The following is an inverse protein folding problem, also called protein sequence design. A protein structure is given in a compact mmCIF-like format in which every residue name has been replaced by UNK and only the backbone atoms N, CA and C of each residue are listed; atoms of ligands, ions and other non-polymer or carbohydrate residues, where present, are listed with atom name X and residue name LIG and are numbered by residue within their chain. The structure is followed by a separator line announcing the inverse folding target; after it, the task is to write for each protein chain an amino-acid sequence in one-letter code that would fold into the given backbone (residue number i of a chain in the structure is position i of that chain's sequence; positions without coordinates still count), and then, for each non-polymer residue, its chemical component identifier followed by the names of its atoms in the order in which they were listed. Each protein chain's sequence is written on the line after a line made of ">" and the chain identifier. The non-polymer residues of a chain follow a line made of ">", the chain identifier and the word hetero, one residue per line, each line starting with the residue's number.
data_IF_129076227003
#
_entry.id   IF_129076227003
#
_cell.length_a   1.000
_cell.length_b   1.000
_cell.length_c   1.000
_cell.angle_alpha   90.00
_cell.angle_beta   90.00
_cell.angle_gamma   90.00
#
_symmetry.space_group_name_H-M   'P 1'
#
loop_
_entity.id
_entity.type
_entity.pdbx_description
1 polymer ?
#
# COMPACT_ATOMS: atom_id res chain seq x y z
N UNK A 1 -4.16 -12.82 6.73
CA UNK A 1 -3.19 -12.67 5.67
C UNK A 1 -4.27 -13.38 5.04
N UNK A 2 -4.70 -12.60 3.56
CA UNK A 2 -5.25 -13.40 2.66
C UNK A 2 -4.67 -12.60 0.94
N UNK A 3 -4.91 -13.29 0.08
CA UNK A 3 -4.31 -13.44 -1.20
C UNK A 3 -5.42 -13.72 -1.81
N UNK A 4 -5.89 -12.48 -3.45
CA UNK A 4 -6.88 -12.74 -4.12
C UNK A 4 -5.94 -12.39 -5.14
N UNK A 5 -5.47 -13.28 -6.74
CA UNK A 5 -5.31 -13.32 -7.93
C UNK A 5 -6.36 -12.95 -8.88
N UNK A 6 -6.00 -12.27 -9.72
CA UNK A 6 -7.46 -11.85 -10.53
C UNK A 6 -7.77 -10.59 -9.88
N UNK A 7 -7.36 -9.80 -9.29
CA UNK A 7 -8.05 -8.73 -8.39
C UNK A 7 -8.93 -7.78 -8.86
N UNK A 8 -8.40 -7.21 -9.86
CA UNK A 8 -9.10 -5.96 -10.89
C UNK A 8 -9.11 -6.93 -12.31
N UNK A 9 -10.72 -6.03 -12.99
CA UNK A 9 -10.50 -6.14 -14.01
C UNK A 9 -9.35 -5.70 -15.42
N UNK A 10 -9.42 -6.00 -15.89
CA UNK A 10 -8.49 -5.49 -16.96
C UNK A 10 -8.62 -4.55 -17.88
N UNK A 11 -9.45 -3.85 -17.38
CA UNK A 11 -9.85 -2.58 -18.11
C UNK A 11 -9.04 -1.35 -17.22
N UNK A 12 -9.36 -2.04 -15.66
CA UNK A 12 -8.83 -1.06 -14.18
C UNK A 12 -7.39 -1.73 -14.33
N UNK A 13 -7.00 -2.59 -14.74
CA UNK A 13 -5.23 -3.00 -14.54
C UNK A 13 -4.80 -1.76 -15.81
N UNK A 14 -5.42 -1.65 -16.68
CA UNK A 14 -4.90 -1.10 -17.90
C UNK A 14 -4.97 0.47 -17.50
N UNK A 15 -5.69 0.98 -16.82
CA UNK A 15 -5.75 2.09 -16.25
C UNK A 15 -4.74 3.04 -15.20
N UNK A 16 -4.73 1.57 -14.40
CA UNK A 16 -3.27 2.13 -13.85
C UNK A 16 -2.21 1.85 -14.39
N UNK A 17 -2.18 1.16 -15.32
CA UNK A 17 -0.79 1.15 -15.51
C UNK A 17 -0.29 2.33 -16.88
N UNK A 18 -1.40 2.88 -17.15
CA UNK A 18 -1.45 4.39 -18.17
C UNK A 18 -1.28 5.51 -17.25
N UNK A 19 -1.15 5.60 -15.72
CA UNK A 19 -0.95 6.40 -14.80
C UNK A 19 0.12 6.85 -14.73
N UNK A 20 0.28 8.15 -14.74
CA UNK A 20 1.85 8.31 -14.62
C UNK A 20 2.18 8.32 -13.45
N UNK A 21 3.69 7.20 -13.28
CA UNK A 21 3.70 7.30 -11.63
C UNK A 21 4.90 8.14 -11.17
N UNK A 22 4.52 8.98 -10.01
CA UNK A 22 5.34 9.82 -9.44
C UNK A 22 5.94 9.22 -8.14
N UNK A 23 7.68 8.51 -8.44
CA UNK A 23 8.58 7.65 -7.66
C UNK A 23 8.02 8.71 -6.48
N UNK A 24 8.63 7.90 -5.09
CA UNK A 24 8.53 8.22 -3.88
C UNK A 24 7.28 8.92 -3.68
N UNK A 25 6.45 9.14 -4.04
CA UNK A 25 5.06 10.16 -3.16
C UNK A 25 3.99 9.38 -2.61
N UNK A 26 3.53 9.57 -1.50
CA UNK A 26 2.28 9.12 -0.75
C UNK A 26 1.18 9.19 -1.47
N UNK A 27 0.27 9.26 -1.36
CA UNK A 27 -1.50 9.89 -1.49
C UNK A 27 -1.88 9.51 -0.31
N UNK A 28 -2.36 10.52 -0.32
CA UNK A 28 -3.82 10.30 1.02
C UNK A 28 -5.14 10.73 0.04
N UNK A 29 -5.80 9.45 0.33
CA UNK A 29 -7.10 9.41 -0.35
C UNK A 29 -8.17 9.62 0.67
N UNK A 30 -9.14 9.87 1.51
CA UNK A 30 -9.81 10.23 1.72
C UNK A 30 -11.50 8.91 1.66
N UNK A 31 -12.19 8.50 2.69
CA UNK A 31 -12.65 7.05 2.52
C UNK A 31 -14.15 8.04 1.76
N UNK A 32 -14.36 9.23 2.06
CA UNK A 32 -15.38 9.78 1.57
C UNK A 32 -15.08 10.28 0.01
N UNK A 33 -13.69 10.45 -0.54
CA UNK A 33 -13.44 10.94 -1.81
C UNK A 33 -14.23 9.74 -2.94
N UNK A 34 -14.24 11.06 -3.65
CA UNK A 34 -15.02 10.02 -5.01
C UNK A 34 -14.36 8.82 -5.65
N UNK A 35 -14.33 7.71 -5.67
CA UNK A 35 -13.58 6.52 -6.43
C UNK A 35 -13.57 6.56 -7.84
N UNK A 36 -13.90 7.17 -8.66
CA UNK A 36 -14.14 7.26 -10.14
C UNK A 36 -13.54 8.49 -10.30
N UNK A 37 -12.73 9.00 -9.12
CA UNK A 37 -12.03 10.58 -9.66
C UNK A 37 -10.35 9.66 -10.23
N UNK A 38 -9.77 8.75 -10.15
CA UNK A 38 -8.84 8.39 -10.82
C UNK A 38 -8.74 6.83 -10.74
N UNK A 39 -7.81 5.61 -11.83
CA UNK A 39 -7.88 4.68 -11.48
C UNK A 39 -7.27 3.97 -10.24
N UNK A 40 -6.06 4.97 -9.58
CA UNK A 40 -5.23 4.68 -8.28
C UNK A 40 -6.10 4.82 -7.07
N UNK A 41 -7.08 6.06 -7.13
CA UNK A 41 -8.62 6.56 -6.40
C UNK A 41 -9.50 5.20 -6.35
N UNK A 42 -10.07 4.32 -7.41
CA UNK A 42 -10.47 3.41 -7.68
C UNK A 42 -10.19 2.25 -6.65
N UNK A 43 -8.66 1.75 -7.31
CA UNK A 43 -8.16 0.53 -6.89
C UNK A 43 -7.76 0.81 -5.37
N UNK A 44 -7.66 1.77 -4.87
CA UNK A 44 -7.35 2.55 -3.39
C UNK A 44 -9.38 1.73 -2.59
N UNK A 45 -9.87 2.48 -2.79
CA UNK A 45 -11.27 2.65 -2.74
C UNK A 45 -12.00 1.42 -2.55
N UNK A 46 -11.18 -0.16 -3.77
CA UNK A 46 -11.67 -1.58 -3.79
C UNK A 46 -11.85 -2.19 -2.30
N UNK A 47 -10.34 -1.84 -2.42
CA UNK A 47 -9.39 -2.41 -0.79
C UNK A 47 -10.16 -2.25 0.46
N UNK A 48 -11.25 -1.20 0.71
CA UNK A 48 -11.73 -0.75 1.72
C UNK A 48 -12.55 -1.51 1.89
N UNK A 49 -13.51 -2.50 1.33
CA UNK A 49 -14.34 -3.72 1.51
C UNK A 49 -14.04 -4.90 2.15
N UNK A 50 -12.62 -5.00 2.86
CA UNK A 50 -11.59 -5.76 3.83
C UNK A 50 -10.89 -5.22 4.53
N UNK A 51 -11.44 -3.70 5.27
CA UNK A 51 -11.22 -3.08 6.34
C UNK A 51 -12.01 -3.55 7.39
N UNK A 52 -12.31 -3.38 8.28
CA UNK A 52 -12.80 -4.29 9.40
C UNK A 52 -13.45 -3.14 9.82
N UNK A 53 -12.66 -2.15 10.15
CA UNK A 53 -13.37 -1.17 11.18
C UNK A 53 -13.42 0.60 10.29
N UNK A 54 -14.40 1.10 10.77
CA UNK A 54 -14.39 2.43 9.78
C UNK A 54 -12.82 3.36 9.60
N UNK A 55 -12.70 3.77 8.47
CA UNK A 55 -11.46 4.37 8.08
C UNK A 55 -11.51 5.89 8.13
N UNK A 56 -10.99 6.82 7.90
CA UNK A 56 -10.88 8.26 7.21
C UNK A 56 -10.11 8.03 5.70
N UNK A 57 -9.67 7.52 5.86
CA UNK A 57 -8.74 7.63 4.63
C UNK A 57 -7.70 6.63 4.45
N UNK A 58 -6.92 6.00 3.39
CA UNK A 58 -5.24 5.52 2.98
C UNK A 58 -4.42 6.49 2.15
N UNK A 59 -3.52 6.05 3.14
CA UNK A 59 -2.14 6.24 2.65
C UNK A 59 -1.74 4.81 1.18
N UNK A 60 -1.55 5.78 -0.14
CA UNK A 60 -1.14 5.08 -1.18
C UNK A 60 0.03 5.07 -1.75
N UNK A 61 1.34 4.61 -1.75
CA UNK A 61 2.63 4.72 -2.79
C UNK A 61 2.83 3.50 -3.62
N UNK A 62 3.66 4.38 -4.35
CA UNK A 62 4.26 3.00 -5.57
C UNK A 62 5.73 2.68 -5.10
N UNK A 63 5.50 1.53 -5.06
CA UNK A 63 7.13 1.20 -5.00
C UNK A 63 7.57 0.18 -6.28
N UNK A 64 8.67 1.16 -6.63
CA UNK A 64 9.18 0.86 -8.10
C UNK A 64 10.41 0.89 -8.18
N UNK A 65 11.60 0.93 -6.62
CA UNK A 65 13.10 0.38 -7.06
C UNK A 65 13.55 -0.72 -6.17
N UNK A 66 14.61 -1.35 -6.09
CA UNK A 66 14.95 -2.08 -5.18
C UNK A 66 15.24 -1.35 -4.55
N UNK A 67 14.88 -1.74 -3.06
CA UNK A 67 15.30 -1.25 -1.66
C UNK A 67 16.51 -2.26 -1.26
N UNK A 68 17.55 -1.85 -0.29
CA UNK A 68 17.43 -3.07 0.17
C UNK A 68 16.75 -3.85 1.24
N UNK A 69 16.68 -4.99 1.43
CA UNK A 69 15.75 -5.87 2.03
C UNK A 69 15.64 -5.38 3.98
N UNK A 70 15.66 -4.39 3.99
CA UNK A 70 14.81 -3.96 5.37
C UNK A 70 13.89 -4.52 5.85
N UNK A 71 13.74 -5.53 6.89
CA UNK A 71 12.33 -5.91 8.17
C UNK A 71 12.02 -4.36 8.69
N UNK A 72 10.77 -4.12 7.86
CA UNK A 72 10.03 -3.39 8.73
C UNK A 72 8.56 -4.08 9.00
N UNK A 73 7.50 -3.16 9.53
CA UNK A 73 6.31 -3.20 9.73
C UNK A 73 5.65 -1.49 9.57
N UNK A 74 4.51 -1.45 9.21
CA UNK A 74 4.04 0.01 8.69
C UNK A 74 3.48 0.64 9.89
N UNK A 75 3.26 0.07 10.94
CA UNK A 75 2.94 0.85 11.77
C UNK A 75 4.13 1.71 12.95
N UNK A 76 5.22 0.52 13.29
CA UNK A 76 5.55 1.07 13.84
C UNK A 76 6.48 2.39 14.59
N UNK A 77 7.12 3.38 13.22
CA UNK A 77 7.02 4.55 13.45
C UNK A 77 6.14 5.76 13.85
N UNK A 78 4.94 4.84 14.09
CA UNK A 78 3.88 5.91 14.43
C UNK A 78 2.90 5.11 15.67
N UNK A 79 3.35 4.28 16.52
CA UNK A 79 3.22 4.12 17.94
C UNK A 79 3.64 4.84 19.05
N UNK A 80 4.27 5.62 18.69
CA UNK A 80 4.86 7.00 19.56
C UNK A 80 4.00 8.46 19.49
N UNK A 81 3.69 8.38 18.50
CA UNK A 81 2.95 9.48 17.59
C UNK A 81 1.09 9.51 18.36
N UNK A 82 0.58 8.27 17.92
CA UNK A 82 -0.74 8.12 18.02
C UNK A 82 -0.80 6.63 18.64
N UNK A 83 -2.20 7.47 19.59
CA UNK A 83 -2.86 6.07 20.16
C UNK A 83 -3.25 4.47 19.34
N UNK A 84 -2.58 3.26 19.81
CA UNK A 84 -3.09 2.04 19.25
C UNK A 84 -3.97 1.90 18.26
N UNK A 85 -5.07 2.22 18.96
CA UNK A 85 -6.59 1.74 18.50
C UNK A 85 -6.61 3.14 17.70
N UNK A 86 -6.02 3.92 17.12
CA UNK A 86 -5.97 4.99 15.64
C UNK A 86 -5.01 4.20 14.66
N UNK A 87 -4.36 3.24 14.91
CA UNK A 87 -3.15 2.83 14.03
C UNK A 87 -4.05 2.10 12.99
N UNK A 88 -3.43 1.75 11.87
CA UNK A 88 -3.50 0.61 10.84
C UNK A 88 -4.03 -0.73 10.93
N UNK A 89 -5.20 -1.33 11.17
CA UNK A 89 -4.88 -2.49 11.25
C UNK A 89 -4.39 -3.82 10.25
N UNK A 90 -4.50 -3.26 8.60
CA UNK A 90 -4.01 -4.06 7.63
C UNK A 90 -3.52 -2.79 6.50
N UNK A 91 -2.13 -3.94 6.32
CA UNK A 91 -1.32 -3.53 5.06
C UNK A 91 -1.76 -4.14 3.96
N UNK A 92 -1.81 -3.64 2.77
CA UNK A 92 -2.48 -4.10 1.39
C UNK A 92 -0.90 -4.09 0.15
N UNK A 93 -1.14 -5.00 -0.05
CA UNK A 93 -0.09 -4.79 -1.76
C UNK A 93 -0.59 -5.32 -2.67
N UNK A 94 -0.61 -4.40 -3.52
CA UNK A 94 -1.29 -5.08 -5.03
C UNK A 94 0.00 -4.30 -5.78
N UNK A 95 -0.16 -6.14 -7.14
CA UNK A 95 1.13 -5.81 -7.82
C UNK A 95 1.06 -5.50 -9.05
N UNK A 96 1.13 -4.68 -10.13
CA UNK A 96 1.15 -4.08 -10.63
C UNK A 96 2.09 -4.72 -12.22
N UNK A 97 3.66 -4.90 -11.40
CA UNK A 97 4.31 -5.71 -12.64
C UNK A 97 5.28 -6.54 -11.94
N UNK A 98 5.68 -7.83 -12.20
CA UNK A 98 6.50 -8.52 -11.63
C UNK A 98 8.12 -8.36 -12.03
N UNK A 99 8.84 -8.62 -11.64
CA UNK A 99 10.73 -8.36 -11.93
C UNK A 99 10.48 -9.64 -12.65
N UNK A 100 11.70 -9.57 -13.06
CA UNK A 100 12.92 -10.62 -13.72
C UNK A 100 12.74 -11.55 -13.06
N UNK A 101 13.22 -11.61 -11.79
CA UNK A 101 13.84 -12.22 -10.85
C UNK A 101 13.44 -11.63 -9.27
N UNK A 102 13.44 -12.34 -8.34
CA UNK A 102 13.11 -12.18 -7.10
C UNK A 102 12.15 -11.45 -6.68
N UNK A 103 11.58 -10.50 -5.84
CA UNK A 103 11.30 -9.29 -5.60
C UNK A 103 10.26 -9.82 -4.36
N UNK A 104 10.03 -11.61 -4.06
CA UNK A 104 9.19 -11.56 -3.36
C UNK A 104 8.57 -11.29 -2.00
N UNK A 105 7.32 -10.98 -1.46
CA UNK A 105 7.49 -10.47 -0.09
C UNK A 105 7.45 -11.46 0.95
N UNK A 106 8.33 -11.37 1.57
CA UNK A 106 8.61 -12.27 3.30
C UNK A 106 7.91 -11.32 4.11
N UNK A 107 6.78 -12.19 4.65
CA UNK A 107 6.41 -11.83 6.11
C UNK A 107 7.28 -13.01 7.26
N UNK A 108 7.82 -12.31 8.31
CA UNK A 108 8.36 -12.94 9.29
C UNK A 108 7.50 -12.68 10.95
N UNK A 109 8.27 -13.21 11.27
CA UNK A 109 7.37 -13.66 12.71
C UNK A 109 8.17 -12.21 13.70
N UNK A 110 8.57 -12.47 14.59
CA UNK A 110 9.14 -11.30 16.11
C UNK A 110 9.88 -12.13 16.13
N UNK A 111 11.22 -13.15 15.45
CA UNK A 111 12.12 -13.38 15.59
C UNK A 111 12.74 -12.73 13.88
N UNK A 112 12.09 -12.68 13.13
CA UNK A 112 12.51 -12.12 12.01
C UNK A 112 12.87 -13.23 11.18
N UNK A 113 11.98 -15.28 11.61
CA UNK A 113 12.20 -15.76 10.44
C UNK A 113 11.24 -15.80 9.89
N UNK A 114 11.61 -16.19 8.35
CA UNK A 114 10.45 -16.00 7.63
C UNK A 114 8.97 -16.72 7.67
N UNK A 115 8.08 -17.08 7.89
CA UNK A 115 6.90 -17.59 7.74
C UNK A 115 6.18 -17.86 6.81
N UNK A 116 6.21 -16.75 5.81
CA UNK A 116 5.73 -16.93 4.41
C UNK A 116 6.32 -16.20 3.38
N UNK A 117 6.39 -16.40 2.24
CA UNK A 117 6.77 -15.98 0.63
C UNK A 117 5.54 -15.69 0.03
N UNK A 118 5.93 -14.90 -0.90
CA UNK A 118 5.10 -14.84 -2.24
C UNK A 118 5.46 -14.31 -2.85
N UNK A 119 4.85 -14.57 -4.06
CA UNK A 119 5.68 -14.27 -5.19
C UNK A 119 4.74 -12.93 -5.76
N UNK A 120 5.66 -11.79 -6.44
CA UNK A 120 4.82 -10.46 -7.29
C UNK A 120 4.21 -10.94 -8.63
N UNK A 121 3.61 -11.79 -8.49
CA UNK A 121 2.66 -11.60 -9.69
C UNK A 121 1.59 -10.46 -9.95
N UNK A 122 1.32 -9.85 -11.37
CA UNK A 122 0.52 -8.96 -11.50
C UNK A 122 -0.52 -9.28 -11.22
N UNK A 123 -1.60 -8.12 -11.11
CA UNK A 123 -2.82 -8.46 -10.44
C UNK A 123 -3.47 -9.33 -9.91
N UNK A 124 -2.18 -9.32 -8.57
CA UNK A 124 -2.62 -10.14 -6.90
C UNK A 124 -2.44 -8.58 -6.32
N UNK A 125 -3.63 -8.82 -5.40
CA UNK A 125 -3.57 -8.40 -3.89
C UNK A 125 -3.67 -8.91 -2.77
N UNK A 126 -2.48 -8.77 -1.96
CA UNK A 126 -2.53 -9.58 -0.81
C UNK A 126 -2.03 -8.86 0.42
N UNK A 127 -3.17 -9.06 1.15
CA UNK A 127 -3.14 -8.09 2.42
C UNK A 127 -2.97 -8.93 3.84
N UNK A 128 -2.50 -8.43 4.93
CA UNK A 128 -1.68 -8.77 6.17
C UNK A 128 -2.17 -7.74 7.14
N UNK A 129 -1.96 -8.78 8.51
CA UNK A 129 -1.99 -7.19 9.55
C UNK A 129 -0.59 -6.87 9.52
N UNK A 130 -0.80 -4.95 9.85
CA UNK A 130 0.24 -4.27 9.83
C UNK A 130 0.85 -4.53 10.88
N UNK A 131 1.05 -4.52 11.83
CA UNK A 131 1.88 -5.64 12.79
C UNK A 131 3.10 -6.56 12.43
N UNK A 132 2.69 -7.41 11.47
CA UNK A 132 3.46 -8.14 11.26
C UNK A 132 4.73 -7.43 10.15
N UNK A 133 6.18 -7.95 10.79
CA UNK A 133 6.95 -7.71 10.49
C UNK A 133 7.67 -8.16 8.50
N UNK A 134 7.76 -7.44 7.85
CA UNK A 134 7.78 -7.91 6.25
C UNK A 134 9.01 -7.29 5.58
N UNK A 135 9.35 -7.86 4.34
CA UNK A 135 10.37 -7.21 3.66
C UNK A 135 10.04 -7.80 1.89
N UNK A 136 10.84 -7.43 1.14
CA UNK A 136 10.59 -7.11 -0.57
C UNK A 136 12.35 -7.92 -0.60
N UNK A 137 12.49 -9.02 -0.80
CA UNK A 137 13.38 -9.54 -1.47
C UNK A 137 14.13 -8.50 -2.72
N UNK A 138 15.90 -8.84 -2.54
CA UNK A 138 16.54 -8.57 -3.84
C UNK A 138 15.70 -8.94 -5.15
N UNK A 139 15.66 -7.79 -5.96
CA UNK A 139 15.08 -8.44 -7.23
C UNK A 139 16.08 -7.47 -8.54
N UNK A 140 15.92 -8.23 -9.52
CA UNK A 140 15.99 -7.71 -10.94
C UNK A 140 14.52 -7.32 -11.85
N UNK A 141 15.16 -6.44 -13.02
CA UNK A 141 14.03 -5.67 -13.91
C UNK A 141 12.89 -4.69 -12.99
N UNK A 142 11.54 -4.60 -13.62
CA UNK A 142 11.08 -4.07 -13.26
C UNK A 142 9.86 -4.41 -13.02
N UNK A 143 9.87 -4.19 -11.83
CA UNK A 143 9.10 -4.43 -10.47
C UNK A 143 7.96 -3.46 -10.09
N UNK A 144 6.79 -3.45 -9.96
CA UNK A 144 5.60 -2.23 -9.62
C UNK A 144 4.61 -2.58 -8.45
N UNK A 145 4.74 -2.18 -7.59
CA UNK A 145 3.81 -2.38 -6.61
C UNK A 145 2.90 -1.26 -5.89
N UNK A 146 1.92 -1.41 -5.36
CA UNK A 146 0.91 -0.25 -4.47
C UNK A 146 1.23 -0.46 -2.94
N UNK A 147 1.53 -0.11 -2.30
CA UNK A 147 1.31 -0.02 -0.93
C UNK A 147 0.37 0.61 -0.54
N UNK A 148 -0.86 -0.03 0.12
CA UNK A 148 -1.74 0.69 0.85
C UNK A 148 -1.91 0.40 2.57
N UNK A 149 -2.70 1.55 2.98
CA UNK A 149 -2.65 1.50 4.96
C UNK A 149 -4.06 2.27 4.75
N UNK A 150 -4.77 2.08 5.27
CA UNK A 150 -6.25 2.34 5.59
C UNK A 150 -6.37 3.13 7.12
N UNK A 151 -6.71 4.33 7.76
CA UNK A 151 -6.45 4.67 8.46
C UNK A 151 -7.61 5.19 8.98
N UNK A 152 -7.73 5.38 10.67
CA UNK A 152 -8.68 5.77 11.75
C UNK A 152 -8.83 7.21 11.74
N UNK A 153 -7.78 7.70 11.76
CA UNK A 153 -7.26 8.84 12.02
C UNK A 153 -6.74 9.85 10.92
N UNK A 154 -6.91 11.17 10.44
CA UNK A 154 -5.86 11.59 9.48
C UNK A 154 -4.51 11.99 10.35
N UNK A 155 -3.73 11.49 9.62
CA UNK A 155 -2.02 11.38 10.82
C UNK A 155 -1.58 12.90 10.55
N UNK A 156 -1.29 13.38 11.29
CA UNK A 156 -0.83 15.41 11.12
C UNK A 156 -0.06 16.12 10.01
N UNK A 157 0.74 15.02 9.80
CA UNK A 157 1.89 14.75 8.30
C UNK A 157 0.43 15.22 7.45
N UNK A 158 -0.79 14.98 7.23
CA UNK A 158 -1.31 15.16 5.77
C UNK A 158 -2.66 16.36 6.36
N UNK A 159 -2.99 16.36 7.36
CA UNK A 159 -3.23 17.77 8.02
C UNK A 159 -3.24 18.82 7.89
N UNK A 160 -2.10 19.53 7.38
CA UNK A 160 -1.27 20.67 7.20
C UNK A 160 -1.44 20.79 5.62
N UNK A 161 -1.61 19.89 4.68
CA UNK A 161 -1.93 20.06 3.77
C UNK A 161 -3.36 20.42 3.13
N UNK A 162 -3.86 21.15 2.83
CA UNK A 162 -4.97 21.83 2.56
C UNK A 162 -5.39 20.88 1.31
N UNK A 163 -6.56 20.05 1.62
CA UNK A 163 -7.04 19.21 0.55
C UNK A 163 -7.30 19.80 -0.56
N UNK A 164 -6.67 19.92 -1.74
CA UNK A 164 -7.73 20.38 -2.98
C UNK A 164 -8.95 19.22 -3.18
N UNK A 165 -9.64 20.19 -4.07
CA UNK A 165 -11.04 20.02 -4.25
C UNK A 165 -11.27 17.93 -4.89
N UNK A 166 -9.83 17.51 -4.82
CA UNK A 166 -10.02 16.50 -5.06
C UNK A 166 -9.61 14.83 -4.12
N UNK A 167 -9.54 15.87 -2.50
CA UNK A 167 -9.13 14.45 -1.42
C UNK A 167 -8.02 14.20 -2.06
N UNK A 168 -7.09 14.52 -2.76
CA UNK A 168 -5.64 13.32 -3.18
C UNK A 168 -4.40 14.46 -2.86
N UNK A 169 -3.63 14.15 -1.49
CA UNK A 169 -2.63 14.60 -1.27
C UNK A 169 -1.60 13.51 -1.49
N UNK A 170 -0.49 14.88 -1.95
CA UNK A 170 0.58 14.34 -2.41
C UNK A 170 2.29 14.51 -1.70
N UNK A 171 2.88 13.42 -1.00
CA UNK A 171 4.06 13.87 -0.45
C UNK A 171 5.49 13.26 -1.36
N UNK A 172 5.90 13.81 -1.31
CA UNK A 172 7.64 13.32 -1.74
C UNK A 172 8.40 12.82 -0.44
N UNK A 173 8.68 11.48 -0.63
CA UNK A 173 9.41 11.26 0.62
C UNK A 173 11.20 12.16 0.54
N UNK A 174 11.44 12.40 1.45
CA UNK A 174 13.36 12.94 1.26
C UNK A 174 13.64 11.89 1.98
#
# INVERSE_FOLDING_TARGET
>A
MKLIDDYLPQDEMDALNNLHIEYAKVHWIGAASNPDTNALTKMVHSTYNYVKDPALGATAWYNVRPVDPVWHNDILSYCDEYPINSLPESTFIYYMRSPDSGGHLEIGNESWAINKTFEPIPNRLIYFDATLTHRVQPYEGNRVSIGIVWWKITPDRYEEQKIDQYNVLERVWK
#
